data_IF_402412349110
#
_entry.id   IF_402412349110
#
_cell.length_a   1.000
_cell.length_b   1.000
_cell.length_c   1.000
_cell.angle_alpha   90.00
_cell.angle_beta   90.00
_cell.angle_gamma   90.00
#
_symmetry.space_group_name_H-M   'P 1'
#
loop_
_entity.id
_entity.type
_entity.pdbx_description
1 polymer ?
#
# COMPACT_ATOMS: atom_id res chain seq x y z
N UNK A 1 -31.85 4.63 -2.70
CA UNK A 1 -30.76 3.53 -2.69
C UNK A 1 -30.00 4.06 -3.94
N UNK A 2 -28.96 4.61 -3.04
CA UNK A 2 -27.88 5.08 -3.83
C UNK A 2 -27.01 4.04 -4.75
N UNK A 3 -27.08 4.09 -5.61
CA UNK A 3 -26.19 3.37 -6.50
C UNK A 3 -24.48 3.11 -6.18
N UNK A 4 -24.19 2.72 -5.27
CA UNK A 4 -22.85 2.63 -4.90
C UNK A 4 -22.35 1.86 -6.31
N UNK A 5 -22.58 1.38 -7.70
CA UNK A 5 -21.89 0.95 -8.67
C UNK A 5 -21.11 1.60 -9.69
N UNK A 6 -20.94 3.23 -8.57
CA UNK A 6 -20.23 4.54 -9.58
C UNK A 6 -19.57 5.07 -9.21
N UNK A 7 -19.47 4.67 -7.47
CA UNK A 7 -18.20 5.36 -6.33
C UNK A 7 -16.85 4.41 -6.99
N UNK A 8 -16.34 5.15 -7.50
CA UNK A 8 -14.31 4.96 -6.91
C UNK A 8 -14.35 4.82 -5.36
N UNK A 9 -13.92 3.86 -5.56
CA UNK A 9 -13.06 3.29 -3.84
C UNK A 9 -11.79 2.86 -4.09
N UNK A 10 -10.95 2.55 -2.99
CA UNK A 10 -9.10 2.17 -3.34
C UNK A 10 -9.61 0.63 -2.86
N UNK A 11 -9.07 -0.24 -3.82
CA UNK A 11 -9.01 -1.66 -4.20
C UNK A 11 -7.60 -1.79 -3.64
N UNK A 12 -6.98 -3.03 -3.02
CA UNK A 12 -5.72 -3.69 -3.24
C UNK A 12 -5.68 -4.90 -3.92
N UNK A 13 -5.29 -5.24 -4.99
CA UNK A 13 -4.52 -6.16 -5.89
C UNK A 13 -3.18 -6.92 -5.60
N UNK A 14 -4.06 -8.73 -5.62
CA UNK A 14 -2.19 -9.42 -5.71
C UNK A 14 -2.02 -9.67 -7.04
N UNK A 15 -1.00 -9.27 -7.85
CA UNK A 15 -0.89 -9.26 -8.88
C UNK A 15 0.27 -10.49 -9.46
N UNK A 16 -0.40 -11.69 -10.19
CA UNK A 16 0.77 -12.63 -9.94
C UNK A 16 2.09 -12.15 -11.23
N UNK A 17 3.18 -13.04 -11.06
CA UNK A 17 3.82 -13.42 -11.77
C UNK A 17 4.75 -12.05 -11.99
N UNK A 18 5.18 -11.28 -10.77
CA UNK A 18 5.41 -10.11 -10.64
C UNK A 18 5.40 -9.06 -11.79
N UNK A 19 4.02 -9.00 -12.50
CA UNK A 19 3.96 -7.95 -13.80
C UNK A 19 2.83 -6.51 -12.71
N UNK A 20 3.17 -6.37 -12.16
CA UNK A 20 3.02 -4.88 -10.81
C UNK A 20 2.94 -3.94 -12.15
N UNK A 21 4.38 -4.01 -12.68
CA UNK A 21 4.13 -2.88 -13.79
C UNK A 21 3.62 -3.11 -15.53
N UNK A 22 3.43 -3.96 -15.69
CA UNK A 22 3.11 -4.05 -16.85
C UNK A 22 0.89 -3.86 -16.75
N UNK A 23 0.72 -4.22 -15.48
CA UNK A 23 -0.66 -3.48 -15.14
C UNK A 23 -0.78 -2.50 -14.66
N UNK A 24 0.27 -1.80 -13.89
CA UNK A 24 -0.16 -0.06 -14.03
C UNK A 24 -0.05 0.46 -15.25
N UNK A 25 1.08 0.10 -16.34
CA UNK A 25 0.94 0.86 -17.31
C UNK A 25 -0.43 0.79 -18.44
N UNK A 26 -0.82 -0.61 -18.64
CA UNK A 26 -1.95 -0.83 -18.88
C UNK A 26 -3.35 0.02 -18.14
N UNK A 27 -3.45 0.09 -16.73
CA UNK A 27 -4.31 0.95 -16.07
C UNK A 27 -3.52 2.86 -16.85
N UNK A 28 -2.24 2.81 -16.24
CA UNK A 28 -2.40 4.60 -17.18
C UNK A 28 -2.66 5.24 -18.26
N UNK A 29 -2.69 3.72 -19.37
CA UNK A 29 -3.14 4.24 -20.34
C UNK A 29 -4.71 4.25 -20.55
N UNK A 30 -5.17 3.80 -19.74
CA UNK A 30 -6.82 3.52 -19.64
C UNK A 30 -7.49 5.01 -18.33
N UNK A 31 -6.53 5.46 -17.93
CA UNK A 31 -6.55 6.63 -17.44
C UNK A 31 -6.67 6.31 -16.12
N UNK A 32 -6.67 5.20 -15.37
CA UNK A 32 -6.64 4.94 -14.18
C UNK A 32 -5.89 4.97 -13.14
N UNK A 33 -6.26 5.52 -11.72
CA UNK A 33 -5.00 6.19 -10.92
C UNK A 33 -4.68 4.85 -10.01
N UNK A 34 -3.91 4.84 -10.28
CA UNK A 34 -2.89 3.31 -9.14
C UNK A 34 -1.73 3.82 -8.64
N UNK A 35 -1.50 2.78 -7.96
CA UNK A 35 -0.55 2.93 -6.91
C UNK A 35 0.06 1.71 -6.18
N UNK A 36 1.35 1.25 -6.62
CA UNK A 36 2.52 0.43 -5.95
C UNK A 36 3.28 1.04 -5.19
N UNK A 37 3.66 0.38 -4.08
CA UNK A 37 5.21 1.03 -2.77
C UNK A 37 6.19 0.23 -3.43
N UNK A 38 6.94 1.93 -3.93
CA UNK A 38 8.35 1.02 -4.11
C UNK A 38 9.75 1.24 -3.30
N UNK A 39 10.23 0.95 -3.62
CA UNK A 39 11.56 0.77 -3.35
C UNK A 39 12.73 1.32 -4.44
N UNK A 40 13.72 2.10 -3.63
CA UNK A 40 14.66 2.35 -4.76
C UNK A 40 15.93 1.53 -4.41
N UNK A 41 16.55 1.34 -5.40
CA UNK A 41 17.99 0.33 -5.42
C UNK A 41 18.91 1.29 -6.08
N UNK A 42 19.87 1.99 -5.57
CA UNK A 42 20.92 2.42 -6.03
C UNK A 42 22.04 1.57 -6.68
N UNK A 43 22.13 0.97 -7.94
CA UNK A 43 22.77 -0.01 -9.21
C UNK A 43 23.52 0.71 -9.55
N UNK A 44 24.75 0.61 -9.89
CA UNK A 44 26.12 0.77 -10.48
C UNK A 44 26.43 0.40 -11.45
N UNK A 45 25.77 0.84 -12.69
CA UNK A 45 26.36 0.13 -14.02
C UNK A 45 27.43 0.64 -14.74
N UNK A 46 28.40 0.37 -14.52
CA UNK A 46 29.69 1.43 -14.97
C UNK A 46 29.99 2.27 -14.62
N UNK A 47 30.03 3.42 -14.28
CA UNK A 47 30.55 4.91 -13.84
C UNK A 47 29.55 5.47 -13.58
N UNK A 48 27.78 4.78 -14.06
CA UNK A 48 26.63 5.74 -13.69
C UNK A 48 25.99 5.23 -12.69
N UNK A 49 25.62 5.88 -11.68
CA UNK A 49 24.31 5.72 -10.33
C UNK A 49 22.92 5.57 -11.19
N UNK A 50 22.46 4.22 -11.11
CA UNK A 50 21.49 4.13 -12.09
C UNK A 50 19.97 3.57 -11.18
N UNK A 51 19.34 4.40 -10.64
CA UNK A 51 18.00 4.32 -9.24
C UNK A 51 17.23 3.28 -10.15
N UNK A 52 17.11 2.38 -10.01
CA UNK A 52 16.30 1.37 -10.45
C UNK A 52 14.68 1.30 -9.62
N UNK A 53 13.86 1.43 -9.94
CA UNK A 53 12.41 0.98 -9.03
C UNK A 53 11.88 -0.19 -8.92
N UNK A 54 11.93 -0.80 -7.94
CA UNK A 54 11.66 -2.09 -7.56
C UNK A 54 9.76 -1.95 -6.60
N UNK A 55 9.07 -2.67 -6.65
CA UNK A 55 7.94 -3.04 -6.07
C UNK A 55 8.70 -3.68 -4.14
N UNK A 56 8.05 -2.67 -3.46
CA UNK A 56 8.36 -3.04 -2.12
C UNK A 56 7.86 -4.36 -1.54
N UNK A 57 6.52 -4.66 -2.25
CA UNK A 57 6.03 -5.88 -2.20
C UNK A 57 5.27 -6.48 -3.47
N UNK A 58 6.65 -7.52 -4.36
CA UNK A 58 6.50 -8.01 -5.32
C UNK A 58 5.10 -8.24 -6.22
N UNK A 59 3.77 -8.25 -5.44
CA UNK A 59 2.68 -8.40 -5.92
C UNK A 59 1.36 -7.63 -5.33
N UNK A 60 1.67 -6.87 -4.61
CA UNK A 60 0.73 -5.54 -4.28
C UNK A 60 0.82 -4.47 -5.23
N UNK A 61 -0.49 -3.90 -5.51
CA UNK A 61 -0.53 -3.18 -6.07
C UNK A 61 -2.20 -2.21 -5.89
N UNK A 62 -2.34 -0.83 -5.83
CA UNK A 62 -3.81 -0.53 -5.15
C UNK A 62 -4.24 0.18 -6.67
N UNK A 63 -5.56 0.15 -6.98
CA UNK A 63 -6.49 1.27 -7.68
C UNK A 63 -7.16 1.77 -7.10
N UNK A 64 -7.85 2.38 -7.85
CA UNK A 64 -8.94 3.73 -7.61
C UNK A 64 -9.92 3.49 -8.53
N UNK A 65 -11.29 2.70 -8.22
CA UNK A 65 -12.03 2.38 -9.56
C UNK A 65 -13.28 1.77 -8.26
N UNK A 66 -14.31 2.01 -9.44
CA UNK A 66 -15.68 1.34 -9.27
C UNK A 66 -15.45 -0.04 -8.65
N UNK A 67 -16.17 -1.25 -8.23
CA UNK A 67 -16.27 -2.21 -8.00
C UNK A 67 -16.53 -2.64 -9.23
N UNK A 68 -17.69 -2.06 -10.01
CA UNK A 68 -17.91 -3.09 -11.51
C UNK A 68 -16.71 -3.00 -12.04
N UNK A 69 -15.73 -1.72 -12.59
CA UNK A 69 -14.72 -1.67 -13.35
C UNK A 69 -13.41 -2.98 -12.51
N UNK A 70 -13.16 -2.86 -11.09
CA UNK A 70 -12.82 -3.90 -10.88
C UNK A 70 -12.73 -5.22 -11.60
N UNK A 71 -13.81 -5.62 -11.07
CA UNK A 71 -14.58 -7.34 -11.20
C UNK A 71 -14.29 -7.11 -13.42
N UNK A 72 -14.36 -6.37 -14.16
CA UNK A 72 -14.57 -6.25 -15.74
C UNK A 72 -12.88 -6.78 -15.73
N UNK A 73 -11.99 -5.54 -15.25
CA UNK A 73 -10.70 -5.79 -15.08
C UNK A 73 -10.35 -6.77 -15.20
N UNK A 74 -10.63 -7.69 -13.98
CA UNK A 74 -9.98 -8.87 -13.41
C UNK A 74 -10.58 -9.92 -14.39
N UNK A 75 -11.40 -10.15 -15.02
CA UNK A 75 -12.05 -10.53 -15.98
C UNK A 75 -11.35 -10.62 -17.27
N UNK A 76 -11.38 -9.63 -17.88
CA UNK A 76 -10.16 -9.30 -19.01
C UNK A 76 -9.22 -9.45 -19.06
N UNK A 77 -7.99 -9.46 -17.71
CA UNK A 77 -6.96 -9.44 -17.54
C UNK A 77 -6.44 -11.31 -17.53
N UNK A 78 -7.70 -12.11 -16.80
CA UNK A 78 -7.22 -13.12 -16.50
C UNK A 78 -6.02 -14.48 -17.58
N UNK A 79 -5.81 -13.81 -18.78
CA UNK A 79 -4.98 -14.52 -19.52
C UNK A 79 -3.78 -13.54 -19.86
N UNK A 80 -3.83 -12.34 -19.65
CA UNK A 80 -2.49 -11.68 -19.58
C UNK A 80 -1.61 -11.49 -18.60
N UNK A 81 -2.59 -10.67 -17.67
CA UNK A 81 -1.57 -10.29 -16.32
C UNK A 81 -2.91 -10.49 -14.98
N UNK A 82 -2.78 -11.71 -15.25
CA UNK A 82 -3.93 -12.41 -13.80
C UNK A 82 -3.57 -11.53 -12.54
N UNK A 83 -4.92 -11.13 -11.65
CA UNK A 83 -4.92 -10.39 -10.36
C UNK A 83 -6.34 -11.32 -9.60
N UNK A 84 -5.76 -11.00 -8.62
CA UNK A 84 -7.40 -11.04 -7.62
C UNK A 84 -7.20 -9.96 -6.46
N UNK A 85 -8.49 -9.36 -5.83
CA UNK A 85 -8.77 -8.28 -5.40
C UNK A 85 -8.53 -8.92 -4.08
N UNK A 86 -7.78 -7.91 -2.95
CA UNK A 86 -8.55 -8.48 -1.35
C UNK A 86 -10.00 -8.50 -1.09
N UNK A 87 -10.20 -9.68 -0.64
CA UNK A 87 -11.62 -9.47 0.03
C UNK A 87 -11.59 -9.36 1.72
N UNK A 88 -13.11 -8.59 1.68
CA UNK A 88 -13.13 -8.42 3.13
C UNK A 88 -14.06 -9.76 3.58
N UNK A 89 -13.25 -10.25 4.33
CA UNK A 89 -13.70 -11.54 4.92
C UNK A 89 -15.07 -12.34 5.44
N UNK A 90 -15.73 -11.19 5.86
CA UNK A 90 -17.47 -10.95 6.10
C UNK A 90 -18.11 -10.91 4.93
N UNK A 91 -17.96 -9.95 4.72
CA UNK A 91 -18.92 -9.45 3.02
C UNK A 91 -18.60 -10.63 1.84
N UNK A 92 -17.86 -11.06 1.81
CA UNK A 92 -16.91 -11.60 0.42
C UNK A 92 -17.36 -10.92 -0.38
N UNK A 93 -16.60 -9.49 -0.49
CA UNK A 93 -16.85 -8.26 -1.42
C UNK A 93 -15.15 -7.82 -0.94
N UNK A 94 -14.80 -7.37 -2.65
CA UNK A 94 -13.25 -6.81 -3.07
C UNK A 94 -13.52 -5.55 -1.29
N UNK A 95 -12.10 -5.84 -0.52
CA UNK A 95 -12.30 -4.75 0.09
C UNK A 95 -11.75 -3.24 0.24
N UNK A 96 -12.74 -2.58 0.10
CA UNK A 96 -12.33 -1.20 0.75
C UNK A 96 -12.09 -0.51 1.33
N UNK A 97 -10.67 0.15 0.45
CA UNK A 97 -9.51 0.67 1.70
C UNK A 97 -10.27 2.11 1.86
N UNK A 98 -10.36 2.87 2.76
CA UNK A 98 -10.77 4.43 3.12
C UNK A 98 -10.11 5.61 2.53
N UNK A 99 -10.54 6.47 1.73
CA UNK A 99 -9.39 7.33 1.26
C UNK A 99 -8.49 7.84 2.09
N UNK A 100 -8.77 8.12 3.35
CA UNK A 100 -7.93 8.98 4.48
C UNK A 100 -6.65 7.65 4.89
N UNK A 101 -7.09 6.21 4.90
CA UNK A 101 -5.75 5.28 5.11
C UNK A 101 -4.93 5.30 4.23
N UNK A 102 -5.87 5.14 2.98
CA UNK A 102 -5.28 5.05 1.78
C UNK A 102 -3.77 5.99 1.55
N UNK A 103 -4.42 7.19 1.65
CA UNK A 103 -3.17 9.08 1.77
C UNK A 103 -2.52 8.67 3.09
N UNK A 104 -2.77 8.24 3.72
CA UNK A 104 -1.76 7.84 5.24
C UNK A 104 -0.59 7.19 4.74
N UNK A 105 -1.22 5.70 3.97
CA UNK A 105 -0.04 4.80 3.88
C UNK A 105 0.50 5.02 2.38
N UNK A 106 0.28 5.64 1.57
CA UNK A 106 0.87 6.57 0.60
C UNK A 106 1.77 7.12 0.80
N UNK A 107 1.47 8.48 2.04
CA UNK A 107 2.23 9.33 2.37
C UNK A 107 3.56 8.69 3.06
N UNK A 108 3.46 7.97 3.60
CA UNK A 108 4.63 6.86 4.34
C UNK A 108 5.38 6.52 3.40
N UNK A 109 5.42 5.51 2.36
CA UNK A 109 5.42 4.60 1.78
C UNK A 109 6.39 5.15 0.29
N UNK A 110 5.35 6.58 0.13
CA UNK A 110 6.44 7.49 -0.56
C UNK A 110 7.46 8.38 -0.49
N UNK A 111 7.68 8.78 0.65
CA UNK A 111 8.92 9.24 1.42
C UNK A 111 10.06 8.23 0.80
N UNK A 112 11.32 9.19 0.64
CA UNK A 112 12.44 8.33 0.19
C UNK A 112 13.02 8.29 1.58
N UNK A 113 12.95 7.46 2.64
CA UNK A 113 13.30 6.79 3.19
C UNK A 113 13.71 5.53 3.13
N UNK A 114 14.86 4.95 3.39
CA UNK A 114 15.38 3.56 3.13
C UNK A 114 14.97 2.46 4.30
N UNK A 115 14.16 3.08 4.66
CA UNK A 115 13.70 2.13 6.16
C UNK A 115 12.91 1.77 6.47
N UNK A 116 11.77 1.78 5.61
CA UNK A 116 10.58 0.88 5.90
C UNK A 116 10.51 -0.90 5.81
N UNK A 117 9.85 -0.96 6.56
CA UNK A 117 9.55 -2.72 6.44
C UNK A 117 8.21 -3.12 6.65
N UNK A 118 7.81 -4.00 5.41
CA UNK A 118 6.45 -4.14 5.37
C UNK A 118 6.16 -5.87 5.51
N UNK A 119 5.15 -5.73 6.31
CA UNK A 119 4.57 -6.95 6.98
C UNK A 119 2.78 -7.29 6.67
N UNK A 120 3.08 -8.53 6.60
CA UNK A 120 1.60 -8.73 6.24
C UNK A 120 0.57 -8.82 7.45
N UNK A 121 -0.65 -8.53 6.94
CA UNK A 121 -1.54 -8.08 8.39
C UNK A 121 -1.20 -9.15 9.37
N UNK A 122 -1.51 -10.33 8.66
CA UNK A 122 -0.95 -11.68 10.16
C UNK A 122 0.09 -11.58 10.82
N UNK A 123 0.87 -10.78 10.56
CA UNK A 123 2.32 -11.25 11.07
C UNK A 123 3.04 -9.92 12.45
N UNK A 124 2.10 -9.08 12.27
CA UNK A 124 2.36 -8.02 13.39
C UNK A 124 0.78 -8.51 14.12
N UNK A 125 0.51 -7.82 15.38
CA UNK A 125 -0.35 -7.19 16.39
C UNK A 125 -0.33 -5.73 16.73
N UNK A 126 -0.40 -5.22 15.54
CA UNK A 126 -0.19 -3.46 15.59
C UNK A 126 -1.13 -3.33 16.42
N UNK A 127 -2.31 -3.16 16.24
CA UNK A 127 -3.41 -3.01 17.72
C UNK A 127 -2.94 -2.98 18.95
N UNK A 128 -2.37 -3.97 19.32
CA UNK A 128 -1.95 -3.74 20.96
C UNK A 128 -1.02 -2.99 21.04
N UNK A 129 -0.34 -1.74 19.93
CA UNK A 129 0.10 -0.54 20.89
C UNK A 129 -0.79 0.44 20.89
N UNK A 130 0.37 1.84 21.20
CA UNK A 130 -0.38 2.59 21.98
C UNK A 130 -0.57 3.57 20.29
N UNK A 131 -1.87 4.05 20.03
CA UNK A 131 -2.40 5.01 19.19
C UNK A 131 -1.73 6.32 19.37
N UNK A 132 -0.86 7.04 17.97
CA UNK A 132 -0.36 8.04 18.39
C UNK A 132 -0.74 8.75 17.53
N UNK A 133 -0.19 10.06 16.97
CA UNK A 133 -0.21 10.83 15.86
C UNK A 133 1.49 11.44 15.91
N UNK A 134 1.83 11.32 14.63
CA UNK A 134 3.70 12.27 14.41
C UNK A 134 3.20 13.99 14.41
N UNK A 135 3.92 14.27 15.09
CA UNK A 135 4.23 16.04 15.45
C UNK A 135 5.00 16.60 14.22
N UNK A 136 5.77 15.86 14.44
CA UNK A 136 7.48 16.02 13.39
C UNK A 136 7.88 15.66 12.37
N UNK A 137 8.82 16.12 11.67
CA UNK A 137 9.64 15.35 10.68
C UNK A 137 8.64 14.29 9.35
N UNK A 138 9.17 14.15 8.29
CA UNK A 138 8.42 13.87 6.85
C UNK A 138 7.40 13.37 7.32
N UNK A 139 7.16 12.55 8.34
CA UNK A 139 5.58 12.04 8.31
C UNK A 139 4.58 12.96 9.76
N UNK A 140 4.98 13.98 9.68
CA UNK A 140 3.91 14.30 10.40
C UNK A 140 2.79 14.92 9.81
N UNK A 141 1.82 14.31 10.73
CA UNK A 141 0.14 13.99 10.41
C UNK A 141 0.17 12.84 10.60
N UNK A 142 0.77 11.83 10.19
CA UNK A 142 0.67 10.31 10.36
C UNK A 142 -0.10 10.06 11.26
N UNK A 143 -1.29 9.19 11.56
CA UNK A 143 -1.38 8.16 12.83
C UNK A 143 -1.37 6.67 12.59
N UNK A 144 -1.18 6.06 13.50
CA UNK A 144 -0.57 5.04 13.39
C UNK A 144 -0.43 4.20 15.62
N UNK A 145 0.08 3.11 15.57
CA UNK A 145 0.32 2.50 16.21
C UNK A 145 1.54 2.05 17.04
N UNK A 146 2.65 2.75 17.47
CA UNK A 146 3.58 2.41 18.43
C UNK A 146 4.12 1.00 19.19
N UNK A 147 4.84 0.76 18.21
CA UNK A 147 5.17 -0.88 18.25
C UNK A 147 7.10 -1.21 18.62
N UNK A 148 6.69 -1.93 19.33
CA UNK A 148 8.87 -2.28 19.37
C UNK A 148 8.81 -3.69 18.36
N UNK A 149 9.64 -3.05 17.55
CA UNK A 149 10.00 -3.99 16.37
C UNK A 149 11.50 -4.49 16.64
N UNK A 150 12.05 -5.83 16.81
CA UNK A 150 13.50 -6.06 16.84
C UNK A 150 14.26 -5.15 18.00
N UNK A 151 13.35 -4.63 19.13
CA UNK A 151 13.95 -3.60 19.94
C UNK A 151 13.97 -2.00 19.65
N UNK A 152 13.57 -1.99 18.82
CA UNK A 152 13.35 -0.68 18.26
C UNK A 152 11.80 -0.26 18.21
N UNK A 153 11.36 1.15 18.80
CA UNK A 153 9.92 1.59 18.80
C UNK A 153 10.20 2.09 17.36
N UNK A 154 8.97 1.72 16.68
CA UNK A 154 8.47 2.02 15.36
C UNK A 154 7.40 2.52 15.30
N UNK A 155 6.81 3.48 14.61
CA UNK A 155 5.21 3.45 13.89
C UNK A 155 4.85 2.81 13.17
N UNK A 156 3.98 1.89 13.09
CA UNK A 156 3.34 0.90 12.20
C UNK A 156 1.97 1.63 11.56
N UNK A 157 1.92 1.63 10.59
CA UNK A 157 0.66 2.22 9.50
C UNK A 157 0.10 0.61 8.83
N UNK A 158 -1.24 0.42 8.99
CA UNK A 158 -1.45 -0.43 8.28
C UNK A 158 -3.08 -0.58 7.63
N UNK A 159 -3.01 -1.53 6.27
CA UNK A 159 -4.26 -1.42 5.76
C UNK A 159 -4.54 -2.72 6.66
N UNK A 160 -5.80 -2.79 6.93
CA UNK A 160 -6.63 -3.64 7.40
C UNK A 160 -6.62 -4.67 6.63
N UNK A 161 -6.44 -6.29 6.97
CA UNK A 161 -6.43 -7.04 5.96
C UNK A 161 -5.39 -7.38 4.90
N UNK A 162 -4.73 -6.41 4.82
CA UNK A 162 -3.86 -6.45 3.43
C UNK A 162 -2.19 -6.17 3.83
N UNK A 163 -2.03 -5.13 4.38
CA UNK A 163 -0.32 -5.17 4.70
C UNK A 163 0.10 -3.57 5.60
N UNK A 164 0.84 -4.32 6.68
CA UNK A 164 1.18 -2.98 7.20
C UNK A 164 2.75 -2.86 7.19
N UNK A 165 3.17 -1.51 7.44
CA UNK A 165 3.99 -0.81 7.04
C UNK A 165 4.53 -0.16 8.15
N UNK A 166 5.93 -0.12 9.17
CA UNK A 166 6.96 0.36 9.85
C UNK A 166 7.96 1.07 9.44
N UNK A 167 7.87 2.45 10.14
CA UNK A 167 8.44 3.17 9.78
C UNK A 167 10.18 3.04 10.85
N UNK A 168 11.53 2.88 10.03
CA UNK A 168 12.71 2.84 11.40
C UNK A 168 12.64 3.90 12.52
N UNK A 169 11.97 5.14 12.72
CA UNK A 169 12.62 6.10 13.27
C UNK A 169 11.56 7.28 13.26
N UNK A 170 11.40 7.69 14.67
CA UNK A 170 10.28 8.63 14.95
C UNK A 170 10.48 9.62 15.98
N UNK A 171 10.62 10.53 15.59
CA UNK A 171 11.55 12.02 16.54
C UNK A 171 10.50 12.81 17.61
N UNK A 172 9.64 12.42 17.30
CA UNK A 172 8.53 13.08 17.87
C UNK A 172 6.74 12.59 17.66
N UNK A 173 6.06 12.47 18.83
CA UNK A 173 4.77 11.83 18.53
C UNK A 173 3.67 12.66 19.70
N UNK A 174 2.48 12.32 19.56
CA UNK A 174 1.83 12.41 20.65
C UNK A 174 0.65 11.40 20.74
N UNK A 175 0.14 10.89 21.65
CA UNK A 175 -0.92 9.52 21.96
C UNK A 175 -2.29 10.34 22.19
N UNK A 176 -2.76 9.52 21.53
CA UNK A 176 -4.64 10.15 20.94
C UNK A 176 -5.08 8.71 21.19
#
# INVERSE_FOLDING_TARGET
>A
MSDKNGEECWYALKVFYNRVFELEKQLSQEGVRSYIPLLHEDTVAGDKKIRKRKPAVSSLMFIRQSEHYLLELQDRMKASCPFMAYFDRETKKPAVIPDREMELFMQITSADTSDLEYFSDEAIDYRSGDKVRVTGGPFKGAEGYIKRIRGNRRLVVALEGIIAVATTYILSLIHI
#
